data_IF_485746005632
#
_entry.id   IF_485746005632
#
_cell.length_a   1.000
_cell.length_b   1.000
_cell.length_c   1.000
_cell.angle_alpha   90.00
_cell.angle_beta   90.00
_cell.angle_gamma   90.00
#
_symmetry.space_group_name_H-M   'P 1'
#
loop_
_entity.id
_entity.type
_entity.pdbx_description
1 polymer ?
#
# COMPACT_ATOMS: atom_id res chain seq x y z
N UNK A 1 -10.39 6.87 19.88
CA UNK A 1 -10.30 5.15 19.59
C UNK A 1 -9.72 4.74 19.39
N UNK A 2 -8.81 3.96 19.73
CA UNK A 2 -8.30 2.61 19.35
C UNK A 2 -8.90 1.75 17.99
N UNK A 3 -8.02 2.17 16.47
CA UNK A 3 -8.60 1.10 16.00
C UNK A 3 -7.94 -0.11 16.35
N UNK A 4 -8.48 -1.04 16.38
CA UNK A 4 -8.08 -2.49 16.66
C UNK A 4 -6.98 -3.08 15.72
N UNK A 5 -5.89 -3.52 15.75
CA UNK A 5 -5.14 -3.87 14.18
C UNK A 5 -5.82 -5.15 14.26
N UNK A 6 -6.21 -5.54 12.98
CA UNK A 6 -6.60 -7.11 11.89
C UNK A 6 -5.40 -7.48 12.04
N UNK A 7 -5.06 -8.51 13.01
CA UNK A 7 -4.04 -9.61 12.97
C UNK A 7 -4.12 -10.69 11.89
N UNK A 8 -5.30 -11.30 11.67
CA UNK A 8 -5.91 -12.16 11.13
C UNK A 8 -6.90 -11.77 9.58
N UNK A 9 -6.67 -12.18 8.46
CA UNK A 9 -7.71 -12.08 7.60
C UNK A 9 -7.67 -13.30 6.62
N UNK A 10 -9.06 -13.83 6.79
CA UNK A 10 -9.22 -15.63 6.17
C UNK A 10 -8.49 -16.56 6.95
N UNK A 11 -8.30 -16.70 7.87
CA UNK A 11 -7.63 -17.49 8.66
C UNK A 11 -5.90 -17.87 8.75
N UNK A 12 -5.34 -16.46 7.32
CA UNK A 12 -4.26 -16.59 7.53
C UNK A 12 -3.77 -15.06 8.35
N UNK A 13 -2.86 -15.57 9.34
CA UNK A 13 -1.84 -14.44 10.01
C UNK A 13 -1.26 -13.34 9.39
N UNK A 14 -1.87 -12.24 9.65
CA UNK A 14 -1.15 -11.23 8.72
C UNK A 14 0.44 -10.59 9.51
N UNK A 15 0.96 -10.17 8.53
CA UNK A 15 2.35 -10.15 9.38
C UNK A 15 2.19 -8.55 9.56
N UNK A 16 3.31 -8.37 10.68
CA UNK A 16 3.25 -6.93 11.14
C UNK A 16 3.32 -5.37 10.15
N UNK A 17 2.37 -4.75 10.21
CA UNK A 17 2.47 -3.58 9.54
C UNK A 17 4.04 -2.49 9.35
N UNK A 18 5.07 -2.79 8.77
CA UNK A 18 6.11 -2.27 8.71
C UNK A 18 5.55 -1.07 8.20
N UNK A 19 5.93 0.41 9.14
CA UNK A 19 6.04 1.28 8.37
C UNK A 19 7.56 1.56 8.04
N UNK A 20 7.96 1.81 6.82
CA UNK A 20 9.05 2.22 6.36
C UNK A 20 8.91 3.51 6.62
N UNK A 21 9.91 4.16 6.63
CA UNK A 21 10.47 5.72 6.74
C UNK A 21 11.48 6.13 5.36
N UNK A 22 10.92 6.09 4.02
CA UNK A 22 11.70 6.72 3.00
C UNK A 22 12.62 6.99 3.41
N UNK A 23 14.31 6.59 2.60
CA UNK A 23 15.18 6.70 2.81
C UNK A 23 15.70 8.26 2.22
N UNK A 24 15.22 8.30 0.97
CA UNK A 24 14.92 9.96 -0.01
C UNK A 24 13.86 10.49 0.33
N UNK A 25 14.57 11.70 0.02
CA UNK A 25 13.22 13.10 -0.16
C UNK A 25 12.79 12.81 -1.68
N UNK A 26 11.57 12.89 -2.16
CA UNK A 26 10.71 13.11 -3.09
C UNK A 26 10.86 14.34 -3.29
N UNK A 27 10.94 14.50 -4.52
CA UNK A 27 10.78 15.83 -4.99
C UNK A 27 9.37 15.75 -5.46
N UNK A 28 8.41 16.83 -5.57
CA UNK A 28 7.39 16.97 -5.88
C UNK A 28 7.50 18.10 -6.33
N UNK A 29 8.45 19.22 -6.95
CA UNK A 29 8.35 20.39 -7.43
C UNK A 29 7.68 20.77 -8.92
N UNK A 30 8.19 19.82 -9.63
CA UNK A 30 7.86 19.27 -10.70
C UNK A 30 6.53 19.17 -11.22
N UNK A 31 5.76 19.18 -12.28
CA UNK A 31 4.87 18.79 -13.17
C UNK A 31 5.14 16.74 -13.17
N UNK A 32 6.57 16.68 -14.24
CA UNK A 32 7.03 15.20 -14.15
C UNK A 32 7.20 14.82 -12.80
N UNK A 33 7.84 14.99 -12.12
CA UNK A 33 8.33 14.72 -10.74
C UNK A 33 6.88 14.09 -9.69
N UNK A 34 5.79 14.95 -9.78
CA UNK A 34 4.46 14.35 -9.46
C UNK A 34 3.66 13.43 -9.98
N UNK A 35 4.22 13.77 -11.59
CA UNK A 35 3.69 12.17 -12.33
C UNK A 35 4.32 11.23 -12.16
N UNK A 36 5.29 11.00 -11.73
CA UNK A 36 6.22 9.51 -11.14
C UNK A 36 5.88 9.60 -10.02
N UNK A 37 5.74 9.92 -9.16
CA UNK A 37 5.17 9.43 -7.51
C UNK A 37 3.54 9.23 -8.19
N UNK A 38 2.72 9.80 -8.76
CA UNK A 38 1.25 9.48 -9.05
C UNK A 38 1.31 7.98 -9.92
N UNK A 39 2.24 7.85 -10.42
CA UNK A 39 2.57 6.57 -11.00
C UNK A 39 3.20 5.46 -10.21
N UNK A 40 3.58 5.57 -9.25
CA UNK A 40 4.00 4.63 -8.25
C UNK A 40 2.71 4.51 -7.58
N UNK A 41 2.22 5.32 -7.18
CA UNK A 41 1.01 5.11 -6.45
C UNK A 41 0.24 3.90 -6.76
N UNK A 42 -0.49 4.61 -8.28
CA UNK A 42 -1.40 3.94 -9.05
C UNK A 42 -0.71 2.67 -9.34
N UNK A 43 0.07 2.13 -9.01
CA UNK A 43 0.76 0.69 -8.78
C UNK A 43 0.70 -0.13 -7.78
N UNK A 44 0.94 0.39 -6.81
CA UNK A 44 0.71 -0.17 -4.95
C UNK A 44 -0.50 -0.16 -5.21
N UNK A 45 -1.71 0.66 -5.83
CA UNK A 45 -3.26 0.53 -5.57
C UNK A 45 -3.79 -0.86 -6.31
N UNK A 46 -3.10 -0.68 -7.41
CA UNK A 46 -3.22 -1.82 -8.24
C UNK A 46 -3.08 -3.45 -7.97
N UNK A 47 -1.90 -3.34 -7.23
CA UNK A 47 -1.25 -4.77 -6.87
C UNK A 47 -2.26 -4.98 -5.44
N UNK A 48 -2.34 -4.19 -4.47
CA UNK A 48 -3.05 -4.04 -3.62
C UNK A 48 -4.76 -4.70 -4.26
N UNK A 49 -5.42 -4.34 -5.09
CA UNK A 49 -6.84 -4.35 -5.50
C UNK A 49 -6.60 -5.98 -6.16
N UNK A 50 -5.21 -6.54 -6.70
CA UNK A 50 -5.11 -8.24 -7.44
C UNK A 50 -5.01 -8.67 -6.36
N UNK A 51 -4.64 -8.66 -4.82
CA UNK A 51 -4.60 -9.43 -4.08
C UNK A 51 -5.98 -9.37 -3.23
N UNK A 52 -6.77 -8.05 -3.40
CA UNK A 52 -7.77 -8.60 -2.65
C UNK A 52 -9.25 -8.79 -3.74
N UNK A 53 -8.84 -8.63 -4.72
CA UNK A 53 -9.44 -10.19 -5.89
C UNK A 53 -9.67 -11.31 -5.48
N UNK A 54 -8.10 -11.76 -5.57
CA UNK A 54 -7.57 -12.98 -5.32
C UNK A 54 -8.50 -13.67 -4.02
N UNK A 55 -8.33 -12.64 -2.71
CA UNK A 55 -8.78 -12.95 -1.57
C UNK A 55 -10.25 -13.36 -2.08
N UNK A 56 -11.06 -11.77 -2.55
CA UNK A 56 -12.56 -12.86 -2.23
C UNK A 56 -13.29 -13.62 -3.28
N UNK A 57 -12.51 -14.18 -4.07
CA UNK A 57 -12.50 -15.62 -5.23
C UNK A 57 -12.29 -16.81 -3.97
N UNK A 58 -12.33 -17.01 -3.08
CA UNK A 58 -12.01 -17.75 -2.23
C UNK A 58 -12.63 -18.06 -0.77
#
# INVERSE_FOLDING_TARGET
MERKKIAELYGVKLKPRLMIQPKASVNMSTPAEREDVLRSIRKVIAEHREVLIALKNR
#
